data_IF_695174897470
#
_entry.id   IF_695174897470
#
_cell.length_a   1.000
_cell.length_b   1.000
_cell.length_c   1.000
_cell.angle_alpha   90.00
_cell.angle_beta   90.00
_cell.angle_gamma   90.00
#
_symmetry.space_group_name_H-M   'P 1'
#
loop_
_entity.id
_entity.type
_entity.pdbx_description
1 polymer ?
#
# COMPACT_ATOMS: atom_id res chain seq x y z
N UNK A 1 -7.08 10.05 18.25
CA UNK A 1 -6.62 10.80 16.43
C UNK A 1 -6.13 12.20 16.79
N UNK A 2 -4.80 11.63 17.09
CA UNK A 2 -3.67 12.56 16.72
C UNK A 2 -3.51 13.12 15.81
N UNK A 3 -3.11 14.70 15.29
CA UNK A 3 -2.67 16.18 14.39
C UNK A 3 -2.67 14.96 12.83
N UNK A 4 -3.65 15.16 12.14
CA UNK A 4 -3.62 14.41 10.67
C UNK A 4 -3.32 15.55 9.90
N UNK A 5 -1.83 15.66 9.23
CA UNK A 5 -0.84 15.96 8.52
C UNK A 5 -1.93 15.54 6.98
N UNK A 6 -2.04 16.96 6.32
CA UNK A 6 -2.63 16.49 4.74
C UNK A 6 -1.71 17.48 3.90
N UNK A 7 -1.06 16.77 2.62
CA UNK A 7 -0.03 17.47 1.93
C UNK A 7 -0.32 16.71 0.38
N UNK A 8 -0.01 17.65 -0.61
CA UNK A 8 -0.15 17.16 -1.83
C UNK A 8 1.22 16.54 -2.00
N UNK A 9 1.72 15.90 -3.00
CA UNK A 9 3.43 15.06 -3.58
C UNK A 9 4.35 16.06 -3.58
N UNK A 10 3.68 17.14 -4.38
CA UNK A 10 4.34 18.84 -4.62
C UNK A 10 5.03 19.37 -3.23
N UNK A 11 4.22 19.16 -2.71
CA UNK A 11 4.27 19.87 -0.95
C UNK A 11 5.09 18.84 -0.35
N UNK A 12 4.94 17.71 0.11
CA UNK A 12 6.22 16.94 0.21
C UNK A 12 7.48 16.74 -0.24
N UNK A 13 7.59 16.37 -1.50
CA UNK A 13 8.39 16.83 -2.28
C UNK A 13 9.31 17.80 -2.28
N UNK A 14 8.53 19.21 -1.93
CA UNK A 14 9.53 20.42 -1.78
C UNK A 14 10.18 20.60 -0.31
N UNK A 15 8.98 19.90 0.69
CA UNK A 15 9.61 20.01 1.85
C UNK A 15 10.56 18.72 2.22
N UNK A 16 10.87 17.57 1.87
CA UNK A 16 11.75 16.70 1.71
C UNK A 16 12.94 17.57 1.12
N UNK A 17 13.36 17.81 -0.33
CA UNK A 17 14.22 18.61 -0.59
C UNK A 17 14.89 19.69 0.19
N UNK A 18 13.85 20.25 0.83
CA UNK A 18 14.38 21.66 1.47
C UNK A 18 15.11 21.54 3.07
N UNK A 19 14.57 19.86 3.95
CA UNK A 19 15.10 19.11 4.70
C UNK A 19 16.28 18.33 4.41
N UNK A 20 16.88 18.20 3.04
CA UNK A 20 18.00 17.85 2.55
C UNK A 20 17.68 16.15 2.62
N UNK A 21 16.68 15.59 2.50
CA UNK A 21 15.99 14.36 2.20
C UNK A 21 15.78 13.87 0.67
N UNK A 22 17.47 13.97 0.23
CA UNK A 22 17.56 13.89 -1.30
C UNK A 22 17.31 12.78 -2.28
N UNK A 23 17.17 11.66 -1.45
CA UNK A 23 16.80 10.38 -2.06
C UNK A 23 15.47 10.50 -2.19
N UNK A 24 14.59 10.84 -0.84
CA UNK A 24 13.17 11.02 -0.51
C UNK A 24 12.43 12.17 -1.89
N UNK A 25 13.19 12.66 -1.88
CA UNK A 25 12.72 14.40 -2.81
C UNK A 25 13.11 13.93 -4.48
N UNK A 26 13.98 13.34 -4.64
CA UNK A 26 14.04 13.07 -5.84
C UNK A 26 12.92 11.66 -6.72
N UNK A 27 12.95 10.70 -5.82
CA UNK A 27 11.47 9.80 -5.49
C UNK A 27 10.33 10.67 -5.72
N UNK A 28 9.72 11.44 -5.08
CA UNK A 28 8.97 12.11 -5.17
C UNK A 28 8.67 13.19 -6.84
N UNK A 29 9.68 14.04 -6.69
CA UNK A 29 10.16 14.74 -8.04
C UNK A 29 9.94 13.85 -9.07
N UNK A 30 10.62 12.82 -9.39
CA UNK A 30 10.85 12.26 -10.46
C UNK A 30 9.93 11.26 -10.85
N UNK A 31 9.01 10.46 -9.83
CA UNK A 31 8.17 9.15 -9.88
C UNK A 31 6.42 9.87 -9.58
N UNK A 32 6.35 11.29 -9.00
CA UNK A 32 5.07 11.39 -8.51
C UNK A 32 4.80 12.47 -9.58
N UNK A 33 5.95 13.94 -9.31
CA UNK A 33 5.71 15.16 -9.74
C UNK A 33 5.49 15.36 -11.91
N UNK A 34 7.34 14.50 -11.64
CA UNK A 34 7.33 14.27 -13.14
C UNK A 34 7.62 15.80 -13.94
N UNK A 35 8.18 16.55 -13.29
CA UNK A 35 8.16 17.68 -14.46
C UNK A 35 8.67 17.46 -15.49
N UNK A 36 8.47 18.29 -17.00
CA UNK A 36 8.96 18.28 -18.15
C UNK A 36 10.01 19.04 -18.58
N UNK A 37 11.01 19.99 -17.35
CA UNK A 37 11.98 20.77 -17.18
C UNK A 37 11.99 21.89 -16.01
N UNK A 38 13.11 22.24 -16.32
CA UNK A 38 13.71 23.45 -14.76
C UNK A 38 13.00 23.98 -15.01
N UNK A 39 12.18 24.81 -15.95
CA UNK A 39 10.94 25.99 -15.96
C UNK A 39 9.62 25.60 -15.15
N UNK A 40 9.12 24.29 -15.11
CA UNK A 40 8.22 23.94 -14.82
C UNK A 40 8.63 23.31 -13.00
N UNK A 41 9.41 22.60 -12.85
CA UNK A 41 10.35 22.51 -11.38
C UNK A 41 10.05 24.34 -10.59
N UNK A 42 10.87 24.90 -11.45
CA UNK A 42 10.69 25.68 -10.30
C UNK A 42 9.07 26.61 -10.04
N UNK A 43 8.42 26.50 -11.14
CA UNK A 43 7.22 26.82 -11.12
C UNK A 43 6.04 26.35 -9.92
N UNK A 44 6.68 24.98 -10.07
CA UNK A 44 6.13 24.21 -8.95
C UNK A 44 6.42 25.02 -7.67
N UNK A 45 7.81 24.54 -7.20
CA UNK A 45 8.19 24.85 -6.08
C UNK A 45 7.83 25.84 -5.84
N UNK A 46 8.11 27.11 -6.46
CA UNK A 46 7.43 28.72 -6.48
C UNK A 46 5.81 28.78 -5.66
N UNK A 47 4.71 27.67 -6.31
CA UNK A 47 3.56 27.73 -6.08
C UNK A 47 3.38 26.80 -4.72
N UNK A 48 3.91 26.08 -4.61
CA UNK A 48 3.56 25.12 -3.26
C UNK A 48 4.51 25.88 -2.29
N UNK A 49 5.55 26.48 -2.06
CA UNK A 49 6.17 27.27 -1.31
C UNK A 49 4.55 28.65 -0.67
N UNK A 50 3.92 28.87 -1.44
CA UNK A 50 3.12 29.95 -1.87
C UNK A 50 1.57 28.56 -0.77
N UNK A 51 1.44 27.97 -0.97
CA UNK A 51 0.37 26.69 -0.45
C UNK A 51 0.75 26.33 1.05
N UNK A 52 2.44 26.15 1.18
CA UNK A 52 3.08 25.69 2.48
C UNK A 52 2.92 26.71 3.51
N UNK A 53 3.20 27.90 2.79
CA UNK A 53 3.13 29.50 3.53
C UNK A 53 1.42 29.35 4.39
N UNK A 54 0.60 29.56 3.21
CA UNK A 54 -0.73 29.45 3.72
C UNK A 54 -1.24 28.29 4.72
N UNK A 55 -0.72 27.12 4.88
CA UNK A 55 -1.14 25.99 6.06
C UNK A 55 0.12 26.50 7.13
N UNK A 56 0.62 27.53 7.39
CA UNK A 56 1.36 28.21 8.27
C UNK A 56 2.85 26.88 8.02
N UNK A 57 3.03 26.14 7.33
CA UNK A 57 3.86 24.55 7.54
C UNK A 57 5.71 25.83 7.50
N UNK A 58 5.19 26.64 6.17
CA UNK A 58 6.67 27.46 5.98
C UNK A 58 6.86 28.98 6.36
N UNK A 59 7.99 28.94 7.35
CA UNK A 59 8.17 30.46 7.98
C UNK A 59 8.61 31.38 7.01
N UNK A 60 8.27 32.29 6.29
CA UNK A 60 8.68 33.18 5.41
C UNK A 60 9.70 34.16 6.15
N UNK A 61 9.47 34.44 7.22
CA UNK A 61 10.51 35.63 8.10
C UNK A 61 12.06 34.76 8.31
N UNK A 62 12.06 33.46 8.42
CA UNK A 62 13.23 32.50 8.29
C UNK A 62 13.74 32.25 6.94
N UNK A 63 12.54 31.66 5.90
CA UNK A 63 13.48 31.91 4.63
C UNK A 63 13.81 33.11 4.12
N UNK A 64 13.42 34.51 4.19
CA UNK A 64 14.25 35.38 3.46
C UNK A 64 15.12 35.83 4.70
N UNK A 65 15.74 35.22 5.62
CA UNK A 65 17.24 35.10 6.84
C UNK A 65 17.86 33.92 6.19
N UNK A 66 17.80 33.13 4.81
CA UNK A 66 18.43 32.02 4.73
C UNK A 66 18.41 31.00 5.94
N UNK A 67 17.34 30.92 6.57
CA UNK A 67 17.52 30.19 7.93
C UNK A 67 16.64 29.10 7.26
N UNK A 68 16.47 28.18 7.58
CA UNK A 68 15.39 26.56 7.50
C UNK A 68 13.95 27.17 7.71
N UNK A 69 13.00 27.05 6.93
CA UNK A 69 11.89 28.05 6.80
C UNK A 69 10.55 27.04 7.77
N UNK A 70 11.45 25.60 7.64
CA UNK A 70 10.66 24.18 8.37
C UNK A 70 10.22 24.44 9.84
N UNK A 71 9.36 24.44 10.52
CA UNK A 71 9.45 23.96 11.78
C UNK A 71 10.07 22.76 12.48
N UNK A 72 10.46 22.47 13.33
CA UNK A 72 11.11 21.82 14.36
C UNK A 72 10.19 20.27 14.37
N UNK A 73 8.99 20.57 14.61
CA UNK A 73 7.90 19.64 14.76
C UNK A 73 7.61 18.90 13.13
N UNK A 74 7.98 19.66 12.24
CA UNK A 74 7.73 19.28 10.91
C UNK A 74 8.87 18.91 10.06
N UNK A 75 10.24 19.34 10.92
CA UNK A 75 11.48 18.64 10.61
C UNK A 75 11.39 16.70 11.37
N UNK A 76 10.74 16.60 12.78
CA UNK A 76 10.56 15.31 12.90
C UNK A 76 9.42 14.93 12.44
N UNK A 77 8.82 14.93 12.03
CA UNK A 77 7.97 14.29 11.12
C UNK A 77 8.95 13.92 9.69
N UNK A 78 9.54 14.72 8.95
CA UNK A 78 10.04 14.23 7.76
C UNK A 78 11.04 13.23 7.85
N UNK A 79 11.89 13.23 9.03
CA UNK A 79 12.72 12.25 9.83
C UNK A 79 12.27 11.19 9.83
N UNK A 80 11.16 10.68 10.35
CA UNK A 80 10.29 9.41 10.76
C UNK A 80 9.85 9.33 9.28
N UNK A 81 9.65 9.92 8.31
CA UNK A 81 8.57 9.95 7.19
C UNK A 81 10.11 8.88 6.28
N UNK A 82 11.11 9.62 6.07
CA UNK A 82 12.24 9.39 5.87
C UNK A 82 13.22 7.91 6.11
N UNK A 83 12.95 7.79 7.42
CA UNK A 83 14.03 7.10 8.43
C UNK A 83 13.64 6.07 8.21
N UNK A 84 12.82 5.34 8.28
CA UNK A 84 12.44 3.74 8.46
C UNK A 84 12.57 2.72 8.13
N UNK A 85 12.70 1.61 8.89
CA UNK A 85 13.50 0.23 8.64
C UNK A 85 12.39 -0.65 7.92
N UNK A 86 10.99 -0.89 8.61
CA UNK A 86 9.90 -2.07 8.25
C UNK A 86 8.52 -0.59 7.68
N UNK A 87 7.66 -1.65 6.98
CA UNK A 87 6.58 -0.97 6.41
C UNK A 87 5.76 -2.35 5.87
N UNK A 88 4.47 -1.94 6.06
CA UNK A 88 3.12 -2.67 5.76
C UNK A 88 2.68 -1.64 4.67
N UNK A 89 3.29 -2.48 3.28
CA UNK A 89 2.20 -1.34 2.04
C UNK A 89 1.01 -1.92 2.02
N UNK A 90 -0.17 -1.59 1.48
CA UNK A 90 -1.51 -2.17 0.96
C UNK A 90 -2.14 -1.21 -0.08
N UNK A 91 -2.18 -1.95 -1.36
CA UNK A 91 -2.86 -0.85 -2.58
C UNK A 91 -4.63 -1.52 -2.60
N UNK A 92 -5.02 -0.21 -3.24
CA UNK A 92 -6.15 -0.80 -3.53
C UNK A 92 -6.88 0.28 -4.74
N UNK A 93 -6.57 -0.78 -5.86
CA UNK A 93 -6.50 -0.21 -7.45
C UNK A 93 -7.90 0.29 -7.56
N UNK A 94 -9.11 -0.16 -7.23
CA UNK A 94 -10.73 0.29 -7.40
C UNK A 94 -10.04 1.82 -7.14
N UNK A 95 -9.88 1.95 -5.52
CA UNK A 95 -9.78 3.34 -4.84
C UNK A 95 -8.38 4.52 -5.73
N UNK A 96 -7.95 3.79 -6.78
CA UNK A 96 -6.73 4.05 -6.61
C UNK A 96 -5.65 5.19 -5.73
N UNK A 97 -6.06 3.85 -4.19
CA UNK A 97 -5.40 4.29 -3.20
C UNK A 97 -4.28 3.29 -2.79
N UNK A 98 -3.07 4.15 -1.98
CA UNK A 98 -2.22 2.76 -1.19
C UNK A 98 -2.22 3.55 -0.30
N UNK A 99 -2.16 2.79 0.96
CA UNK A 99 -1.75 3.02 2.40
C UNK A 99 -0.37 2.43 3.02
N UNK A 100 0.54 2.89 3.24
CA UNK A 100 1.76 2.69 4.18
C UNK A 100 1.33 2.99 5.52
N UNK A 101 1.96 2.07 6.02
CA UNK A 101 2.16 2.01 7.47
C UNK A 101 3.68 1.87 7.96
N UNK A 102 4.23 3.26 8.61
CA UNK A 102 5.95 2.64 8.81
C UNK A 102 5.85 2.56 10.48
N UNK A 103 6.48 1.83 10.63
CA UNK A 103 7.28 1.05 11.88
C UNK A 103 7.96 2.67 12.49
N UNK A 104 7.51 3.19 13.65
CA UNK A 104 8.68 4.15 13.98
C UNK A 104 9.35 3.48 15.63
N UNK A 105 8.46 3.38 16.14
CA UNK A 105 9.26 2.54 17.56
C UNK A 105 7.73 2.40 18.63
N UNK A 106 8.72 1.11 18.84
CA UNK A 106 7.13 0.49 20.24
C UNK A 106 6.30 -0.19 19.81
N UNK A 107 5.22 0.70 20.20
CA UNK A 107 3.45 0.67 19.24
C UNK A 107 3.01 1.41 18.44
N UNK A 108 4.34 2.48 18.39
CA UNK A 108 3.53 3.76 17.27
C UNK A 108 4.42 3.18 15.74
N UNK A 109 3.01 3.52 14.92
CA UNK A 109 2.98 3.45 13.33
C UNK A 109 2.84 4.67 12.87
N UNK A 110 3.53 5.03 11.38
CA UNK A 110 3.06 6.09 11.02
C UNK A 110 2.27 5.93 9.57
N UNK A 111 1.36 6.08 10.05
CA UNK A 111 -0.29 5.97 8.81
C UNK A 111 0.05 7.02 7.99
N UNK A 112 0.14 6.52 6.42
CA UNK A 112 0.10 7.39 5.18
C UNK A 112 -0.80 6.77 4.18
N UNK A 113 -2.05 7.10 4.42
CA UNK A 113 -3.13 7.08 3.20
C UNK A 113 -2.97 8.21 1.98
N UNK A 114 -2.33 7.39 0.61
CA UNK A 114 -2.32 8.00 -0.77
C UNK A 114 -3.27 8.13 -1.40
N UNK A 115 -3.82 9.17 -1.92
CA UNK A 115 -4.93 9.42 -3.12
C UNK A 115 -5.07 9.53 -4.16
N UNK A 116 -5.12 9.05 -5.41
CA UNK A 116 -4.27 9.22 -6.58
C UNK A 116 -3.19 9.84 -6.92
N UNK A 117 -2.21 8.92 -6.42
CA UNK A 117 -0.67 9.10 -6.04
C UNK A 117 -0.45 10.53 -5.81
N UNK A 118 -1.50 11.57 -5.33
CA UNK A 118 -1.54 13.31 -5.09
C UNK A 118 -1.47 13.66 -3.79
N UNK A 119 -2.64 12.87 -3.05
CA UNK A 119 -2.72 13.44 -1.49
C UNK A 119 -2.37 12.63 -0.81
N UNK A 120 -1.42 12.59 -0.25
CA UNK A 120 -0.98 12.13 1.34
C UNK A 120 -1.66 12.62 2.73
N UNK A 121 -2.23 11.60 3.31
CA UNK A 121 -3.14 11.89 4.58
C UNK A 121 -1.88 11.16 5.83
N UNK A 122 -1.60 12.03 6.53
CA UNK A 122 -0.68 11.71 7.79
C UNK A 122 -1.63 11.50 9.30
N UNK A 123 -1.12 10.16 10.04
CA UNK A 123 -1.15 9.93 11.52
C UNK A 123 -0.46 9.08 11.95
N UNK A 124 -0.46 9.43 13.31
CA UNK A 124 -0.22 7.88 14.09
C UNK A 124 -0.89 7.27 14.71
N UNK A 125 -0.83 6.07 14.29
CA UNK A 125 -1.79 5.15 15.16
C UNK A 125 -0.77 3.92 15.97
N UNK A 126 -1.11 3.23 16.85
CA UNK A 126 -0.79 2.05 17.61
C UNK A 126 -1.33 0.80 16.72
N UNK A 127 -0.28 -0.23 17.12
CA UNK A 127 -0.05 -1.29 16.38
C UNK A 127 -1.48 -2.55 16.53
N UNK A 128 -1.81 -2.50 17.66
CA UNK A 128 -3.34 -2.61 17.76
C UNK A 128 -4.45 -1.96 16.63
N UNK A 129 -4.66 -0.81 16.16
CA UNK A 129 -5.44 -0.49 14.95
C UNK A 129 -5.04 -0.83 13.94
N UNK A 130 -3.61 -1.17 13.66
CA UNK A 130 -3.59 -2.00 12.31
C UNK A 130 -4.66 -2.68 11.65
N UNK A 131 -5.46 -3.89 11.92
CA UNK A 131 -6.22 -4.87 11.46
C UNK A 131 -7.35 -3.69 11.25
N UNK A 132 -8.06 -3.12 12.32
CA UNK A 132 -9.28 -2.22 11.69
C UNK A 132 -9.04 -1.37 10.73
N UNK A 133 -7.72 -0.26 10.55
CA UNK A 133 -7.29 0.58 9.52
C UNK A 133 -7.41 -0.02 7.98
N UNK A 134 -7.06 -1.39 8.11
CA UNK A 134 -6.74 -2.20 6.75
C UNK A 134 -7.99 -2.14 6.54
N UNK A 135 -9.04 -2.76 6.85
CA UNK A 135 -11.09 -3.03 7.16
C UNK A 135 -11.25 -1.70 6.33
N UNK A 136 -10.97 -1.39 7.10
CA UNK A 136 -11.43 0.99 6.52
C UNK A 136 -10.87 0.95 5.02
N UNK A 137 -9.15 0.82 5.50
CA UNK A 137 -9.11 1.01 3.69
C UNK A 137 -9.51 0.00 2.78
N UNK A 138 -9.96 -1.13 2.80
CA UNK A 138 -10.31 -2.14 2.10
C UNK A 138 -12.29 -1.90 1.84
N UNK A 139 -12.84 -1.44 2.70
CA UNK A 139 -14.24 -1.60 3.16
C UNK A 139 -14.76 -2.50 2.33
N UNK A 140 -14.57 -3.94 2.47
CA UNK A 140 -15.27 -4.85 1.39
C UNK A 140 -16.38 -5.04 2.11
N UNK A 141 -17.30 -5.54 1.51
CA UNK A 141 -18.80 -5.73 1.52
C UNK A 141 -19.08 -7.66 1.89
N UNK A 142 -19.13 -8.38 3.19
CA UNK A 142 -19.52 -9.77 3.23
C UNK A 142 -20.81 -10.01 3.36
N UNK A 143 -21.22 -11.13 2.35
CA UNK A 143 -23.00 -11.87 2.47
C UNK A 143 -23.06 -12.89 3.31
N UNK A 144 -23.62 -13.27 4.22
CA UNK A 144 -23.99 -13.96 5.03
C UNK A 144 -24.09 -15.51 4.12
N UNK A 145 -23.89 -16.68 4.28
CA UNK A 145 -24.35 -18.03 3.40
C UNK A 145 -23.92 -17.93 1.98
N UNK A 146 -22.99 -17.24 1.78
CA UNK A 146 -22.15 -17.11 0.09
C UNK A 146 -21.54 -18.84 0.00
N UNK A 147 -21.74 -19.25 -0.69
CA UNK A 147 -20.87 -20.55 -0.98
C UNK A 147 -19.74 -20.89 -0.90
N UNK A 148 -19.01 -21.61 -0.51
CA UNK A 148 -17.60 -21.69 -0.81
C UNK A 148 -17.35 -22.05 -1.92
N UNK A 149 -16.38 -20.84 -2.74
CA UNK A 149 -16.11 -21.28 -4.49
C UNK A 149 -14.88 -21.07 -4.05
N UNK A 150 -14.27 -22.64 -4.32
CA UNK A 150 -12.73 -22.34 -4.67
C UNK A 150 -12.48 -23.15 -6.30
N UNK A 151 -11.12 -22.93 -6.44
CA UNK A 151 -10.59 -23.82 -7.34
C UNK A 151 -8.81 -23.29 -7.53
N UNK A 152 -7.95 -24.18 -8.49
CA UNK A 152 -6.82 -24.30 -8.10
C UNK A 152 -5.91 -23.67 -9.67
N UNK A 153 -5.22 -23.46 -9.78
CA UNK A 153 -4.62 -22.79 -11.06
C UNK A 153 -3.10 -23.37 -10.85
N UNK A 154 -2.40 -23.74 -11.85
CA UNK A 154 -0.97 -23.73 -11.75
C UNK A 154 -0.18 -22.63 -11.95
N UNK A 155 1.25 -22.20 -12.04
CA UNK A 155 1.80 -20.79 -11.59
C UNK A 155 1.32 -20.26 -13.49
N UNK A 156 1.37 -20.94 -14.30
CA UNK A 156 1.42 -20.40 -15.66
C UNK A 156 0.07 -19.94 -15.90
N UNK A 157 -1.03 -20.58 -15.46
CA UNK A 157 -2.17 -20.23 -15.87
C UNK A 157 -2.98 -18.57 -14.57
N UNK A 158 -2.20 -18.93 -13.36
CA UNK A 158 -2.46 -17.51 -12.38
C UNK A 158 -1.71 -16.92 -13.52
N UNK A 159 -0.51 -16.60 -13.70
CA UNK A 159 0.34 -15.49 -14.63
C UNK A 159 -0.41 -15.22 -15.92
N UNK A 160 -1.54 -16.29 -16.12
CA UNK A 160 -1.89 -15.52 -17.43
C UNK A 160 -3.41 -14.98 -17.37
N UNK A 161 -3.86 -15.27 -16.39
CA UNK A 161 -5.44 -14.70 -15.74
C UNK A 161 -5.17 -13.07 -15.07
N UNK A 162 -3.59 -12.87 -14.72
CA UNK A 162 -3.43 -11.50 -14.37
C UNK A 162 -3.57 -10.88 -15.96
N UNK A 163 -3.34 -11.18 -16.73
CA UNK A 163 -3.01 -10.49 -17.97
C UNK A 163 -4.30 -10.57 -18.55
N UNK A 164 -5.03 -9.62 -18.75
CA UNK A 164 -6.28 -9.32 -19.51
C UNK A 164 -6.52 -10.11 -21.34
N UNK A 165 -5.34 -9.30 -21.63
CA UNK A 165 -4.79 -10.02 -22.84
C UNK A 165 -4.95 -11.39 -23.07
N UNK A 166 -4.77 -12.28 -22.11
CA UNK A 166 -4.20 -13.82 -22.38
C UNK A 166 -5.10 -14.42 -21.47
N UNK A 167 -6.45 -14.21 -20.52
CA UNK A 167 -7.33 -14.45 -19.85
C UNK A 167 -8.33 -15.90 -20.42
N UNK A 168 -8.46 -15.44 -21.89
CA UNK A 168 -9.33 -16.35 -23.09
C UNK A 168 -8.50 -17.85 -22.84
N UNK A 169 -7.21 -17.80 -23.25
CA UNK A 169 -6.58 -18.98 -23.22
C UNK A 169 -7.12 -20.08 -22.21
N UNK A 170 -6.77 -19.33 -20.46
CA UNK A 170 -6.78 -19.97 -19.81
C UNK A 170 -8.63 -20.36 -19.77
N UNK A 171 -9.17 -19.76 -19.93
CA UNK A 171 -11.12 -19.82 -19.48
C UNK A 171 -11.30 -20.95 -20.67
N UNK A 172 -10.12 -21.63 -21.83
CA UNK A 172 -10.12 -22.30 -22.46
C UNK A 172 -9.31 -23.63 -22.22
N UNK A 173 -8.73 -23.54 -21.23
CA UNK A 173 -7.56 -24.75 -20.78
C UNK A 173 -8.33 -25.08 -19.32
N UNK A 174 -8.80 -24.43 -18.69
CA UNK A 174 -9.39 -24.62 -17.17
C UNK A 174 -9.54 -25.96 -17.68
N UNK A 175 -9.27 -26.92 -16.48
CA UNK A 175 -9.65 -28.43 -16.34
C UNK A 175 -10.24 -28.37 -14.82
N UNK A 176 -11.05 -29.02 -14.19
CA UNK A 176 -11.59 -28.63 -12.42
C UNK A 176 -13.02 -30.06 -12.81
N UNK A 177 -13.43 -29.55 -11.33
CA UNK A 177 -14.50 -30.87 -11.38
C UNK A 177 -15.57 -29.97 -11.64
N UNK A 178 -17.19 -29.91 -11.21
CA UNK A 178 -17.88 -29.05 -11.84
C UNK A 178 -18.41 -28.00 -10.57
N UNK A 179 -17.92 -27.98 -9.90
CA UNK A 179 -18.07 -27.16 -8.69
C UNK A 179 -16.87 -25.91 -8.66
N UNK A 180 -15.51 -26.80 -8.81
CA UNK A 180 -14.41 -25.64 -9.29
C UNK A 180 -14.75 -24.69 -10.41
N UNK A 181 -15.04 -25.30 -11.75
CA UNK A 181 -15.71 -24.56 -12.89
C UNK A 181 -16.60 -23.68 -12.45
N UNK A 182 -17.60 -23.71 -11.83
CA UNK A 182 -18.47 -22.93 -11.28
C UNK A 182 -17.78 -22.01 -10.48
N UNK A 183 -17.14 -21.98 -9.31
CA UNK A 183 -16.17 -21.08 -9.00
C UNK A 183 -14.95 -20.04 -9.93
N UNK A 184 -14.61 -20.62 -10.75
CA UNK A 184 -13.73 -20.29 -12.00
C UNK A 184 -14.39 -19.32 -12.86
N UNK A 185 -15.84 -19.61 -13.61
CA UNK A 185 -16.84 -18.67 -13.88
C UNK A 185 -16.97 -17.28 -13.60
N UNK A 186 -17.22 -17.43 -11.77
CA UNK A 186 -17.50 -16.32 -11.06
C UNK A 186 -16.32 -15.65 -10.88
N UNK A 187 -15.42 -16.28 -10.41
CA UNK A 187 -14.27 -15.39 -10.50
C UNK A 187 -13.74 -14.98 -11.95
N UNK A 188 -13.80 -15.10 -12.85
CA UNK A 188 -13.76 -14.74 -14.18
C UNK A 188 -14.46 -13.21 -14.46
N UNK A 189 -15.85 -13.37 -13.80
CA UNK A 189 -16.83 -12.37 -13.79
C UNK A 189 -16.32 -11.31 -12.60
N UNK A 190 -16.37 -11.54 -11.71
CA UNK A 190 -15.52 -10.46 -10.72
C UNK A 190 -14.17 -9.70 -11.01
N UNK A 191 -13.30 -10.33 -11.68
CA UNK A 191 -12.64 -10.05 -12.08
C UNK A 191 -12.48 -9.39 -13.24
N UNK A 192 -13.36 -9.07 -14.03
CA UNK A 192 -13.40 -8.60 -15.55
C UNK A 192 -14.36 -7.28 -14.81
N UNK A 193 -15.31 -7.58 -13.87
CA UNK A 193 -15.89 -6.15 -13.49
C UNK A 193 -15.03 -5.42 -12.77
N UNK A 194 -13.69 -5.79 -12.24
CA UNK A 194 -12.97 -5.16 -11.33
C UNK A 194 -11.46 -4.53 -12.37
N UNK A 195 -11.73 -4.89 -13.91
CA UNK A 195 -10.63 -4.78 -14.76
C UNK A 195 -9.12 -5.20 -14.18
N UNK A 196 -9.25 -6.55 -13.83
CA UNK A 196 -8.21 -7.66 -13.42
C UNK A 196 -7.44 -6.45 -12.49
N UNK A 197 -8.12 -5.75 -11.49
CA UNK A 197 -7.20 -5.56 -10.64
C UNK A 197 -6.51 -5.76 -10.02
N UNK A 198 -5.57 -6.15 -9.22
CA UNK A 198 -4.90 -6.94 -8.12
C UNK A 198 -4.44 -6.14 -6.56
N UNK A 199 -4.97 -6.64 -5.90
CA UNK A 199 -4.57 -5.92 -4.56
C UNK A 199 -3.50 -6.92 -3.74
N UNK A 200 -3.15 -5.70 -2.47
CA UNK A 200 -1.99 -7.21 -2.00
C UNK A 200 -1.75 -6.06 -0.77
N UNK A 201 -1.63 -6.71 0.37
CA UNK A 201 -0.99 -6.39 1.80
C UNK A 201 0.83 -6.74 1.59
N UNK A 202 1.31 -6.15 1.61
CA UNK A 202 3.05 -6.65 1.60
C UNK A 202 3.25 -6.11 2.99
N UNK A 203 4.24 -6.95 3.80
CA UNK A 203 5.43 -6.38 4.98
C UNK A 203 6.53 -6.11 4.10
N UNK A 204 7.23 -5.02 4.12
CA UNK A 204 8.56 -4.72 3.35
C UNK A 204 9.83 -3.93 4.57
N UNK A 205 10.67 -4.22 3.96
CA UNK A 205 11.76 -3.56 4.83
C UNK A 205 13.19 -3.32 3.93
N UNK A 206 13.75 -2.27 4.40
CA UNK A 206 14.65 -1.83 4.00
C UNK A 206 16.31 -2.51 4.11
N UNK A 207 16.99 -2.89 3.75
CA UNK A 207 18.31 -4.24 4.35
C UNK A 207 19.56 -2.47 4.62
N UNK A 208 20.32 -3.01 4.83
CA UNK A 208 21.87 -1.95 4.79
C UNK A 208 21.96 -1.27 4.13
N UNK A 209 21.64 -2.04 2.83
CA UNK A 209 22.18 -0.95 1.45
C UNK A 209 21.20 -0.32 0.80
N UNK A 210 20.36 -0.32 1.96
CA UNK A 210 18.92 0.85 1.08
C UNK A 210 17.84 0.03 0.29
N UNK A 211 18.19 -1.28 0.15
CA UNK A 211 17.20 -2.07 -0.93
C UNK A 211 15.96 -2.46 -0.08
N UNK A 212 15.01 -2.40 -0.85
CA UNK A 212 13.83 -3.09 -0.53
C UNK A 212 13.66 -4.27 -0.53
N UNK A 213 13.34 -5.27 0.51
CA UNK A 213 13.09 -6.36 0.51
C UNK A 213 11.45 -6.65 0.77
N UNK A 214 10.79 -7.75 0.26
CA UNK A 214 9.24 -8.39 0.79
C UNK A 214 9.76 -9.52 1.67
N UNK A 215 9.00 -8.90 2.65
CA UNK A 215 9.32 -10.33 4.15
C UNK A 215 8.25 -10.82 3.96
N UNK A 216 7.13 -10.72 3.42
CA UNK A 216 5.90 -11.43 3.08
C UNK A 216 4.74 -10.75 2.60
N UNK A 217 3.59 -11.13 2.05
CA UNK A 217 2.79 -10.68 1.17
C UNK A 217 1.31 -11.45 0.76
N UNK A 218 0.59 -11.36 1.04
CA UNK A 218 -1.00 -11.72 0.70
C UNK A 218 -1.50 -10.51 -0.69
N UNK A 219 -1.96 -11.50 -1.68
CA UNK A 219 -2.40 -10.97 -3.21
C UNK A 219 -3.74 -11.50 -3.76
N UNK A 220 -4.81 -10.20 -3.42
CA UNK A 220 -5.99 -10.87 -3.63
C UNK A 220 -6.61 -10.07 -4.95
N UNK A 221 -7.67 -10.28 -4.75
CA UNK A 221 -9.27 -9.76 -6.02
C UNK A 221 -10.29 -9.11 -5.44
N UNK A 222 -10.69 -7.78 -5.22
CA UNK A 222 -12.17 -7.50 -5.10
C UNK A 222 -12.95 -8.58 -5.73
N UNK A 223 -14.09 -8.80 -4.83
CA UNK A 223 -15.26 -9.55 -5.72
C UNK A 223 -16.68 -8.72 -4.99
N UNK A 224 -17.99 -8.41 -5.72
CA UNK A 224 -18.87 -8.11 -4.78
C UNK A 224 -19.16 -8.30 -3.51
N UNK A 225 -19.13 -10.03 -2.76
CA UNK A 225 -20.12 -10.28 -2.18
C UNK A 225 -18.47 -10.67 -1.11
N UNK A 226 -17.00 -9.97 -1.38
CA UNK A 226 -15.93 -10.73 -0.77
C UNK A 226 -14.62 -10.51 -1.14
N UNK A 227 -13.94 -11.54 -1.12
CA UNK A 227 -12.69 -11.03 -1.28
C UNK A 227 -12.10 -12.76 -1.72
N UNK A 228 -11.50 -12.53 -3.09
CA UNK A 228 -10.71 -13.49 -3.76
C UNK A 228 -9.57 -13.73 -3.59
N UNK A 229 -9.09 -14.86 -2.11
CA UNK A 229 -7.75 -14.78 -1.66
C UNK A 229 -6.91 -15.73 -2.37
N UNK A 230 -6.00 -15.56 -2.75
CA UNK A 230 -4.52 -16.60 -3.58
C UNK A 230 -3.71 -17.27 -2.35
N UNK A 231 -3.65 -18.93 -1.96
CA UNK A 231 -2.51 -18.98 -1.78
C UNK A 231 -1.98 -20.58 -2.52
N UNK A 232 -0.43 -20.27 -1.64
CA UNK A 232 0.70 -21.51 -2.36
C UNK A 232 0.44 -22.17 -1.80
N UNK A 233 0.17 -23.60 -2.01
CA UNK A 233 0.38 -24.75 -1.94
C UNK A 233 1.56 -25.36 -2.67
N UNK A 234 2.74 -25.61 -2.02
CA UNK A 234 3.96 -25.99 -3.07
C UNK A 234 4.27 -27.07 -3.22
N UNK A 235 3.56 -28.10 -2.23
CA UNK A 235 3.60 -29.56 -2.58
C UNK A 235 2.87 -29.81 -3.62
N UNK A 236 1.94 -28.96 -4.42
CA UNK A 236 1.28 -29.12 -5.24
C UNK A 236 1.41 -29.39 -6.93
N UNK A 237 0.87 -30.06 -7.96
CA UNK A 237 1.15 -29.63 -9.53
C UNK A 237 0.10 -28.59 -9.67
N UNK A 238 -0.77 -28.27 -8.96
CA UNK A 238 -1.77 -26.91 -9.75
C UNK A 238 -1.37 -26.24 -8.24
N UNK A 239 -0.51 -25.63 -7.87
CA UNK A 239 0.01 -25.45 -6.22
C UNK A 239 -0.74 -23.51 -5.77
N UNK A 240 -1.40 -23.06 -6.82
CA UNK A 240 -2.45 -21.84 -6.35
C UNK A 240 -3.69 -22.06 -6.18
N UNK A 241 -4.12 -21.99 -5.28
CA UNK A 241 -5.21 -21.97 -4.61
C UNK A 241 -5.85 -20.67 -4.91
N UNK A 242 -7.09 -20.56 -5.30
CA UNK A 242 -7.64 -19.42 -5.06
C UNK A 242 -9.68 -19.51 -4.61
N UNK A 243 -9.85 -18.90 -3.74
CA UNK A 243 -11.36 -18.94 -2.71
C UNK A 243 -11.73 -17.93 -2.67
N UNK A 244 -12.86 -17.72 -2.66
CA UNK A 244 -13.80 -16.70 -1.92
C UNK A 244 -14.33 -17.14 -0.75
N UNK A 245 -13.28 -15.92 0.22
CA UNK A 245 -13.27 -15.66 1.51
C UNK A 245 -14.11 -15.09 2.39
N UNK A 246 -14.77 -15.58 3.35
CA UNK A 246 -15.91 -14.79 3.98
C UNK A 246 -15.08 -13.20 4.73
N UNK A 247 -16.36 -12.61 5.86
CA UNK A 247 -15.57 -12.21 7.07
C UNK A 247 -14.41 -12.50 7.85
N UNK A 248 -15.06 -13.41 8.61
CA UNK A 248 -13.98 -14.41 9.36
C UNK A 248 -12.59 -14.61 8.84
N UNK A 249 -12.38 -15.23 8.01
CA UNK A 249 -11.20 -15.54 7.09
C UNK A 249 -10.19 -14.17 6.24
N UNK A 250 -11.21 -13.08 6.15
CA UNK A 250 -10.34 -11.93 5.50
C UNK A 250 -10.23 -11.23 6.91
N UNK A 251 -10.80 -11.15 8.06
CA UNK A 251 -10.44 -10.56 9.22
C UNK A 251 -9.16 -11.38 9.94
N UNK A 252 -8.88 -12.67 9.89
CA UNK A 252 -7.57 -13.75 10.21
C UNK A 252 -6.59 -13.31 9.38
N UNK A 253 -6.66 -12.88 8.29
CA UNK A 253 -5.70 -12.05 7.37
C UNK A 253 -5.27 -10.86 8.02
N UNK A 254 -6.01 -9.90 7.93
CA UNK A 254 -5.64 -8.59 8.80
C UNK A 254 -5.36 -8.96 10.17
N UNK A 255 -5.80 -9.38 10.74
CA UNK A 255 -5.02 -9.83 12.20
C UNK A 255 -3.28 -10.57 11.69
N UNK A 256 -3.17 -11.43 11.08
CA UNK A 256 -2.03 -12.16 10.67
C UNK A 256 -1.20 -11.30 10.51
N UNK A 257 -1.43 -10.15 9.24
CA UNK A 257 -0.80 -9.01 8.99
C UNK A 257 -0.10 -8.51 10.50
N UNK A 258 -0.51 -8.37 10.79
CA UNK A 258 -0.60 -7.49 12.31
C UNK A 258 0.49 -8.23 13.10
N UNK A 259 -0.28 -9.60 13.24
CA UNK A 259 1.02 -10.55 14.36
C UNK A 259 2.34 -10.65 13.94
N UNK A 260 2.42 -11.20 12.16
CA UNK A 260 3.54 -10.88 11.71
C UNK A 260 4.77 -9.73 11.86
N UNK A 261 4.03 -8.71 11.20
CA UNK A 261 4.52 -7.66 11.34
C UNK A 261 5.57 -7.09 13.27
N UNK A 262 4.24 -7.68 13.80
CA UNK A 262 4.80 -7.31 15.55
C UNK A 262 5.90 -8.27 15.61
N UNK A 263 6.10 -9.17 15.62
CA UNK A 263 6.87 -10.48 15.95
C UNK A 263 7.77 -9.92 15.45
N UNK A 264 8.01 -10.40 13.52
CA UNK A 264 8.95 -9.88 13.18
C UNK A 264 10.30 -8.85 13.58
N UNK A 265 9.00 -7.49 14.18
CA UNK A 265 10.09 -6.18 14.41
C UNK A 265 10.25 -6.32 15.93
N UNK A 266 10.10 -7.14 16.49
CA UNK A 266 10.10 -7.21 18.13
C UNK A 266 11.36 -8.55 18.39
N UNK A 267 11.47 -9.27 17.49
CA UNK A 267 12.74 -10.20 17.06
C UNK A 267 13.90 -9.57 16.72
N UNK A 268 13.71 -9.00 15.33
CA UNK A 268 14.97 -8.11 14.95
C UNK A 268 15.43 -7.11 15.85
N UNK A 269 14.65 -6.66 16.67
CA UNK A 269 14.66 -5.51 17.93
C UNK A 269 15.72 -5.92 18.79
N UNK A 270 15.45 -7.26 19.21
CA UNK A 270 16.37 -8.26 20.30
C UNK A 270 17.87 -8.49 19.38
N UNK A 271 18.54 -8.14 17.96
CA UNK A 271 19.35 -8.50 17.67
C UNK A 271 20.33 -7.28 17.56
N UNK A 272 19.98 -5.78 17.44
CA UNK A 272 20.39 -4.75 17.82
C UNK A 272 21.25 -4.20 19.14
#
# INVERSE_FOLDING_TARGET
MDTIISMTSEELGVLLSTAEFDDESRIMIHDFIKPKGERELVAIFNSTVNQLRMKGIWDEEKHKKELNPISEEIMTFLKVYSNYRYMIRATNEWKKATLVLRYVKEDTWLYQYIDDEIIHNFAYISEVEIPEVLKEFYAYSFIENEYDAIFYLSDKEFDLICNPKKQKKVEKSFTGTSLEKMSFEKFMVDLHTNYHARESICVLSYDEGGQLQLLNGAYFFYAPNGVWLTEYEHEKEVPVKIHLAHEETWDEILYGVRLFSSNLIKELAKEL
#
